data_IF_413176298897
#
_entry.id   IF_413176298897
#
_cell.length_a   1.000
_cell.length_b   1.000
_cell.length_c   1.000
_cell.angle_alpha   90.00
_cell.angle_beta   90.00
_cell.angle_gamma   90.00
#
_symmetry.space_group_name_H-M   'P 1'
#
loop_
_entity.id
_entity.type
_entity.pdbx_description
1 polymer ?
#
# COMPACT_ATOMS: atom_id res chain seq x y z
N UNK A 1 19.08 -19.92 -9.45
CA UNK A 1 17.54 -19.66 -9.36
C UNK A 1 17.10 -18.80 -8.78
N UNK A 2 15.72 -18.32 -9.15
CA UNK A 2 15.25 -17.48 -8.44
C UNK A 2 14.27 -18.41 -7.95
N UNK A 3 14.85 -17.69 -6.73
CA UNK A 3 13.69 -18.63 -5.41
C UNK A 3 12.59 -18.31 -5.66
N UNK A 4 11.52 -19.81 -5.98
CA UNK A 4 10.00 -19.49 -6.47
C UNK A 4 9.29 -18.94 -4.56
N UNK A 5 9.05 -18.37 -4.66
CA UNK A 5 8.13 -17.23 -3.71
C UNK A 5 6.92 -17.57 -3.92
N UNK A 6 6.53 -18.91 -2.98
CA UNK A 6 5.08 -19.74 -3.33
C UNK A 6 3.58 -18.85 -2.91
N UNK A 7 3.40 -18.95 -4.26
CA UNK A 7 1.44 -17.84 -3.69
C UNK A 7 0.97 -19.35 -2.86
N UNK A 8 0.12 -18.55 -1.99
CA UNK A 8 -0.38 -19.42 -0.72
C UNK A 8 -1.13 -20.11 -1.68
N UNK A 9 -1.15 -21.61 -1.14
CA UNK A 9 -2.06 -22.83 -1.37
C UNK A 9 -3.71 -22.20 -1.14
N UNK A 10 -4.69 -22.74 -2.15
CA UNK A 10 -5.97 -22.59 -2.40
C UNK A 10 -6.74 -23.19 -1.16
N UNK A 11 -6.60 -23.53 -0.47
CA UNK A 11 -6.72 -24.31 1.01
C UNK A 11 -6.56 -23.38 1.81
N UNK A 12 -5.39 -22.48 2.27
CA UNK A 12 -5.54 -21.47 3.41
C UNK A 12 -5.87 -20.24 2.58
N UNK A 13 -5.79 -20.38 1.37
CA UNK A 13 -6.56 -18.54 0.89
C UNK A 13 -7.33 -18.53 1.07
N UNK A 14 -7.39 -16.68 1.07
CA UNK A 14 -8.67 -15.83 1.41
C UNK A 14 -8.90 -16.01 0.12
N UNK A 15 -10.78 -15.35 -0.04
CA UNK A 15 -11.44 -15.44 -0.92
C UNK A 15 -10.71 -14.59 -2.77
N UNK A 16 -10.86 -15.52 -3.62
CA UNK A 16 -10.54 -14.62 -4.96
C UNK A 16 -11.09 -13.23 -5.33
N UNK A 17 -10.35 -12.39 -5.48
CA UNK A 17 -10.75 -11.25 -5.40
C UNK A 17 -10.78 -10.12 -4.61
N UNK A 18 -10.79 -10.68 -3.51
CA UNK A 18 -11.01 -9.66 -1.99
C UNK A 18 -9.80 -8.97 -1.81
N UNK A 19 -10.05 -7.96 -1.19
CA UNK A 19 -8.80 -7.36 -0.35
C UNK A 19 -7.87 -8.13 0.51
N UNK A 20 -8.43 -8.97 1.24
CA UNK A 20 -8.13 -9.98 2.27
C UNK A 20 -6.69 -10.93 1.41
N UNK A 21 -7.06 -11.35 0.09
CA UNK A 21 -6.07 -11.85 -0.65
C UNK A 21 -5.24 -11.56 -1.40
N UNK A 22 -5.33 -10.45 -1.47
CA UNK A 22 -4.50 -8.84 -2.12
C UNK A 22 -3.31 -9.36 -1.28
N UNK A 23 -3.52 -8.70 0.01
CA UNK A 23 -2.86 -8.77 1.25
C UNK A 23 -1.86 -10.00 1.03
N UNK A 24 -2.84 -11.29 1.62
CA UNK A 24 -1.94 -12.36 2.00
C UNK A 24 -1.04 -13.14 1.13
N UNK A 25 -1.19 -12.89 -0.40
CA UNK A 25 -0.23 -12.59 -1.51
C UNK A 25 0.68 -11.66 -1.30
N UNK A 26 0.48 -10.71 -1.25
CA UNK A 26 1.31 -9.55 -1.27
C UNK A 26 2.53 -9.76 -0.24
N UNK A 27 2.17 -10.56 0.71
CA UNK A 27 2.76 -10.94 2.71
C UNK A 27 3.71 -11.66 2.46
N UNK A 28 3.39 -12.90 1.32
CA UNK A 28 3.90 -14.02 0.66
C UNK A 28 5.34 -13.93 0.47
N UNK A 29 5.30 -12.36 -0.05
CA UNK A 29 6.43 -12.20 -1.19
C UNK A 29 7.40 -11.50 -0.19
N UNK A 30 7.27 -11.13 1.15
CA UNK A 30 8.50 -10.46 1.31
C UNK A 30 9.45 -11.18 1.99
N UNK A 31 10.53 -10.51 1.55
CA UNK A 31 11.92 -11.02 1.54
C UNK A 31 12.64 -11.92 0.23
N UNK A 32 11.24 -11.50 -0.86
CA UNK A 32 12.05 -11.13 -1.84
C UNK A 32 13.15 -10.88 -2.65
N UNK A 33 13.98 -11.11 -3.50
CA UNK A 33 15.41 -10.16 -3.37
C UNK A 33 15.29 -10.70 -4.86
N UNK A 34 16.01 -9.42 -6.10
CA UNK A 34 16.04 -9.60 -7.63
C UNK A 34 17.07 -10.19 -7.49
N UNK A 35 16.96 -11.19 -9.03
CA UNK A 35 17.96 -11.94 -9.95
C UNK A 35 19.60 -11.36 -9.57
N UNK A 36 20.56 -11.60 -10.38
CA UNK A 36 21.72 -11.80 -10.03
C UNK A 36 22.07 -9.84 -11.01
N UNK A 37 21.29 -9.79 -12.29
CA UNK A 37 21.00 -8.46 -12.85
C UNK A 37 20.38 -7.68 -12.16
N UNK A 38 20.37 -6.27 -12.37
CA UNK A 38 19.46 -5.24 -12.16
C UNK A 38 17.83 -5.24 -11.91
N UNK A 39 17.63 -4.89 -11.05
CA UNK A 39 15.76 -5.39 -11.78
C UNK A 39 15.26 -6.43 -12.55
N UNK A 40 16.11 -7.33 -12.50
CA UNK A 40 15.43 -8.52 -12.87
C UNK A 40 15.19 -9.68 -12.04
N UNK A 41 13.61 -9.46 -12.36
CA UNK A 41 12.85 -10.46 -11.54
C UNK A 41 11.65 -10.68 -11.85
N UNK A 42 10.49 -11.93 -11.64
CA UNK A 42 9.57 -12.51 -11.99
C UNK A 42 8.18 -11.49 -12.17
N UNK A 43 8.52 -10.77 -11.46
CA UNK A 43 7.43 -9.40 -11.55
C UNK A 43 7.51 -8.50 -13.08
N UNK A 44 8.73 -8.04 -13.14
CA UNK A 44 9.06 -7.64 -14.35
C UNK A 44 8.61 -8.37 -15.66
N UNK A 45 9.15 -9.95 -15.93
CA UNK A 45 9.21 -10.67 -16.36
C UNK A 45 7.70 -10.72 -16.97
N UNK A 46 6.54 -10.74 -15.98
CA UNK A 46 5.63 -11.29 -15.94
C UNK A 46 4.78 -9.77 -16.64
N UNK A 47 5.19 -8.62 -16.47
CA UNK A 47 4.38 -7.50 -16.79
C UNK A 47 5.49 -6.52 -18.24
N UNK A 48 6.07 -7.87 -18.97
CA UNK A 48 6.94 -7.73 -19.98
C UNK A 48 7.63 -6.87 -19.91
N UNK A 49 8.37 -5.83 -18.38
CA UNK A 49 8.82 -4.96 -18.32
C UNK A 49 9.98 -5.30 -17.70
N UNK A 50 10.53 -6.37 -18.05
CA UNK A 50 11.94 -7.40 -16.93
C UNK A 50 13.18 -6.08 -17.26
N UNK A 51 14.20 -6.17 -15.97
CA UNK A 51 15.02 -4.93 -15.71
C UNK A 51 14.34 -3.57 -15.89
N UNK A 52 13.07 -3.33 -15.07
CA UNK A 52 13.29 -2.06 -15.34
C UNK A 52 12.49 -1.71 -13.50
N UNK A 53 12.45 -1.06 -13.21
CA UNK A 53 11.94 -0.72 -11.66
C UNK A 53 10.69 -1.20 -11.67
N UNK A 54 10.82 -2.08 -10.87
CA UNK A 54 9.93 -3.39 -11.09
C UNK A 54 8.86 -2.77 -9.58
N UNK A 55 8.42 -2.16 -8.69
CA UNK A 55 7.43 -1.81 -7.94
C UNK A 55 6.22 -1.55 -8.36
N UNK A 56 5.94 -0.90 -9.68
CA UNK A 56 4.70 -1.25 -10.68
C UNK A 56 4.12 -2.61 -10.39
N UNK A 57 5.28 -3.22 -11.44
CA UNK A 57 5.11 -5.00 -11.62
C UNK A 57 4.52 -5.88 -10.22
N UNK A 58 5.14 -5.36 -9.15
CA UNK A 58 4.93 -6.06 -8.24
C UNK A 58 3.67 -6.61 -7.67
N UNK A 59 3.46 -4.80 -7.98
CA UNK A 59 1.95 -4.57 -7.57
C UNK A 59 0.65 -5.33 -8.30
N UNK A 60 1.02 -5.27 -9.85
CA UNK A 60 0.38 -6.03 -10.91
C UNK A 60 0.43 -7.59 -10.40
N UNK A 61 1.05 -7.68 -10.27
CA UNK A 61 1.60 -9.41 -10.41
C UNK A 61 0.65 -10.08 -9.26
N UNK A 62 0.51 -9.41 -7.68
CA UNK A 62 -0.38 -9.66 -6.52
C UNK A 62 -1.81 -9.44 -6.67
N UNK A 63 -1.51 -8.09 -7.65
CA UNK A 63 -3.23 -8.35 -8.08
C UNK A 63 -3.58 -9.45 -8.83
N UNK A 64 -2.87 -9.69 -9.81
CA UNK A 64 -3.42 -10.73 -10.93
C UNK A 64 -3.80 -12.38 -10.62
N UNK A 65 -2.49 -12.57 -9.27
CA UNK A 65 -2.40 -13.94 -8.02
C UNK A 65 -3.56 -13.79 -7.07
N UNK A 66 -3.75 -12.92 -6.97
CA UNK A 66 -5.20 -12.31 -6.05
C UNK A 66 -7.15 -12.40 -6.49
N UNK A 67 -6.64 -12.63 -7.86
CA UNK A 67 -7.66 -12.30 -8.98
C UNK A 67 -8.48 -11.08 -8.52
N UNK A 68 -7.71 -9.51 -8.41
CA UNK A 68 -8.20 -8.71 -7.99
C UNK A 68 -7.49 -7.40 -9.63
N UNK A 69 -8.65 -6.59 -10.17
CA UNK A 69 -8.10 -6.12 -11.09
C UNK A 69 -7.56 -4.90 -10.72
N UNK A 70 -6.52 -4.24 -11.11
CA UNK A 70 -5.54 -3.05 -10.87
C UNK A 70 -5.56 -2.44 -12.37
N UNK A 71 -5.30 -1.14 -12.55
CA UNK A 71 -5.01 -0.40 -13.66
C UNK A 71 -3.44 -0.84 -13.97
N UNK A 72 -2.57 -0.62 -15.11
CA UNK A 72 -1.20 -0.74 -15.52
C UNK A 72 -0.87 0.40 -14.60
N UNK A 73 0.06 0.00 -13.43
CA UNK A 73 0.98 0.57 -12.84
C UNK A 73 2.33 0.42 -12.86
N UNK A 74 2.96 0.29 -13.96
CA UNK A 74 4.32 0.03 -13.81
C UNK A 74 5.10 0.80 -13.85
N UNK A 75 4.12 2.09 -14.93
CA UNK A 75 4.91 3.44 -14.95
C UNK A 75 3.91 4.27 -13.58
N UNK A 76 4.50 4.30 -12.25
CA UNK A 76 3.33 4.40 -11.48
C UNK A 76 3.00 6.01 -11.68
N UNK A 77 3.13 7.24 -11.95
CA UNK A 77 2.12 8.35 -12.35
C UNK A 77 0.96 8.14 -13.33
N UNK A 78 1.25 7.33 -14.27
CA UNK A 78 -0.01 6.32 -14.83
C UNK A 78 -1.06 5.27 -14.23
N UNK A 79 -0.78 4.72 -13.77
CA UNK A 79 -1.38 4.02 -12.46
C UNK A 79 -2.10 5.16 -11.66
N UNK A 80 -1.70 6.30 -10.58
CA UNK A 80 -2.32 7.15 -10.37
C UNK A 80 -3.31 7.88 -10.69
N UNK A 81 -2.72 8.50 -12.28
CA UNK A 81 -4.54 8.94 -13.33
C UNK A 81 -5.06 7.94 -13.33
N UNK A 82 -5.23 6.63 -13.42
CA UNK A 82 -6.21 6.02 -13.83
C UNK A 82 -7.01 5.52 -12.74
N UNK A 83 -6.47 5.17 -11.80
CA UNK A 83 -7.17 5.41 -10.26
C UNK A 83 -8.17 6.87 -10.24
N UNK A 84 -7.54 7.85 -10.42
CA UNK A 84 -8.30 9.23 -10.66
C UNK A 84 -9.23 9.16 -11.77
N UNK A 85 -8.90 8.90 -13.40
CA UNK A 85 -10.53 9.05 -13.99
C UNK A 85 -11.30 8.38 -13.82
N UNK A 86 -10.86 7.04 -13.38
CA UNK A 86 -12.02 6.11 -12.24
C UNK A 86 -12.50 6.30 -11.02
N UNK A 87 -12.57 7.54 -10.64
CA UNK A 87 -13.17 8.01 -9.60
C UNK A 87 -12.74 6.87 -8.19
N UNK A 88 -11.92 6.36 -8.41
CA UNK A 88 -11.10 5.34 -7.28
C UNK A 88 -9.88 5.70 -6.77
N UNK A 89 -9.37 7.07 -6.85
CA UNK A 89 -8.59 7.57 -6.06
C UNK A 89 -8.86 8.32 -4.61
N UNK A 90 -7.83 8.58 -4.12
CA UNK A 90 -8.19 9.07 -2.31
C UNK A 90 -7.46 9.79 -1.88
N UNK A 91 -6.92 11.61 -2.15
CA UNK A 91 -5.44 11.90 -1.64
C UNK A 91 -5.86 11.86 -0.42
N UNK A 92 -4.26 12.11 0.26
CA UNK A 92 -3.56 11.27 1.54
C UNK A 92 -3.86 11.52 2.00
N UNK A 93 -3.95 13.17 2.11
CA UNK A 93 -5.02 14.07 3.60
C UNK A 93 -6.25 13.87 3.74
N UNK A 94 -7.04 13.15 2.77
CA UNK A 94 -8.28 13.25 3.39
C UNK A 94 -8.61 11.76 3.31
N UNK A 95 -7.17 11.07 2.93
CA UNK A 95 -7.23 9.46 3.19
C UNK A 95 -8.28 8.54 3.98
N UNK A 96 -8.83 7.57 4.43
CA UNK A 96 -8.88 6.63 5.25
C UNK A 96 -8.46 5.10 5.00
N UNK A 97 -7.40 4.59 4.69
CA UNK A 97 -7.28 3.66 4.09
C UNK A 97 -7.62 2.83 4.56
N UNK A 98 -7.43 1.73 3.26
CA UNK A 98 -8.00 0.23 3.58
C UNK A 98 -7.12 -0.92 3.28
N UNK A 99 -6.74 -1.75 4.20
CA UNK A 99 -6.17 -3.05 3.56
C UNK A 99 -6.38 -3.45 2.21
N UNK A 100 -5.47 -3.43 1.16
CA UNK A 100 -5.78 -4.18 -0.13
C UNK A 100 -6.11 -2.68 -1.20
N UNK A 101 -5.71 -1.22 -0.25
CA UNK A 101 -5.63 0.03 -1.09
C UNK A 101 -4.05 -0.19 -1.72
N UNK A 102 -4.28 0.54 -3.02
CA UNK A 102 -2.85 0.60 -3.77
C UNK A 102 -2.06 2.18 -3.05
N UNK A 103 -1.28 2.14 -2.24
CA UNK A 103 -0.59 3.05 -2.30
C UNK A 103 0.25 4.17 -2.89
N UNK A 104 0.42 5.36 -3.01
CA UNK A 104 1.54 5.83 -4.26
C UNK A 104 2.25 7.18 -3.61
N UNK A 105 3.45 6.96 -3.55
CA UNK A 105 4.50 7.38 -3.45
C UNK A 105 5.39 8.47 -3.96
N UNK A 106 5.27 10.12 -3.14
CA UNK A 106 6.27 10.82 -3.60
C UNK A 106 7.65 11.22 -2.13
N UNK A 107 8.67 10.54 -3.13
CA UNK A 107 9.61 10.54 -1.59
C UNK A 107 10.35 12.05 -1.99
N UNK A 108 10.16 12.92 -0.44
CA UNK A 108 10.90 13.93 -0.72
C UNK A 108 12.21 14.62 -1.11
N UNK A 109 13.18 13.57 -1.20
CA UNK A 109 14.75 13.65 -0.84
C UNK A 109 15.19 12.56 -2.27
N UNK A 110 14.70 11.92 -3.11
CA UNK A 110 14.73 11.08 -4.16
C UNK A 110 15.00 11.91 -5.39
N UNK A 111 14.93 13.08 -5.61
CA UNK A 111 15.43 13.66 -6.16
C UNK A 111 14.53 13.90 -7.94
N UNK A 112 13.41 13.10 -7.41
CA UNK A 112 12.33 13.19 -9.01
C UNK A 112 10.83 13.97 -8.23
N UNK A 113 10.41 14.90 -8.85
CA UNK A 113 9.31 15.46 -8.25
C UNK A 113 8.06 14.99 -9.13
N UNK A 114 7.60 14.22 -8.38
CA UNK A 114 6.58 12.80 -8.90
C UNK A 114 6.35 11.89 -8.25
N UNK A 115 5.16 11.02 -8.43
CA UNK A 115 4.64 9.61 -8.11
C UNK A 115 6.14 9.03 -8.71
N UNK A 116 6.82 8.42 -7.76
CA UNK A 116 7.79 7.71 -8.71
C UNK A 116 8.12 5.82 -7.81
N UNK A 117 6.85 5.33 -6.90
CA UNK A 117 7.00 4.53 -6.14
C UNK A 117 5.53 3.73 -6.06
N UNK A 118 4.75 2.84 -5.37
CA UNK A 118 3.90 1.99 -5.05
C UNK A 118 3.87 1.15 -4.58
N UNK A 119 2.84 0.80 -3.09
CA UNK A 119 2.70 -0.81 -2.73
C UNK A 119 1.39 -0.76 -2.31
N UNK A 120 1.22 -2.20 -1.82
CA UNK A 120 -0.26 -2.49 -0.97
C UNK A 120 -0.09 -2.37 0.55
N UNK A 121 -1.40 -1.40 0.67
CA UNK A 121 -1.88 -1.17 2.34
C UNK A 121 -2.31 -2.61 2.41
N UNK A 122 -1.30 -2.58 3.95
CA UNK A 122 -1.84 -4.31 4.81
C UNK A 122 -2.44 -3.84 6.27
N UNK A 123 -2.16 -2.78 6.59
CA UNK A 123 -2.91 -2.12 7.73
C UNK A 123 -2.56 -1.07 8.08
N UNK A 124 -4.10 -0.10 8.36
CA UNK A 124 -3.95 1.46 9.22
C UNK A 124 -3.65 0.81 10.31
N UNK A 125 -3.11 2.36 11.02
CA UNK A 125 -2.53 2.43 12.21
C UNK A 125 -3.61 3.16 12.90
N UNK A 126 -4.24 4.11 11.73
CA UNK A 126 -4.70 4.97 12.62
C UNK A 126 -4.63 6.23 12.87
N UNK A 127 -3.57 6.32 12.90
CA UNK A 127 -2.94 7.26 13.58
C UNK A 127 -1.89 8.64 11.94
N UNK A 128 -2.28 8.19 10.99
CA UNK A 128 -1.61 8.62 9.86
C UNK A 128 -0.59 7.95 9.36
N UNK A 129 -0.47 6.68 9.63
CA UNK A 129 0.42 5.76 8.90
C UNK A 129 -0.10 4.54 8.84
N UNK A 130 0.53 3.49 7.13
CA UNK A 130 0.04 2.31 7.08
C UNK A 130 1.25 1.21 6.96
N UNK A 131 0.87 0.46 7.32
CA UNK A 131 2.06 -0.84 6.86
C UNK A 131 1.23 -1.11 5.30
N UNK A 132 2.54 -0.99 4.35
CA UNK A 132 2.63 -1.46 2.74
C UNK A 132 3.62 -2.79 2.85
N UNK A 133 3.05 -3.30 1.64
CA UNK A 133 4.25 -4.44 1.17
C UNK A 133 4.64 -3.34 -0.01
N UNK A 134 5.73 -3.00 -0.39
CA UNK A 134 6.34 -2.93 -1.45
C UNK A 134 7.45 -3.72 -2.14
N UNK A 135 7.38 -3.60 -3.26
CA UNK A 135 8.36 -4.33 -4.54
C UNK A 135 9.44 -3.35 -4.69
N UNK A 136 10.53 -3.94 -4.94
CA UNK A 136 12.20 -2.43 -5.46
C UNK A 136 12.22 -1.78 -4.18
N UNK A 137 11.99 -1.72 -2.93
CA UNK A 137 12.84 -0.92 -1.89
C UNK A 137 13.63 -1.78 -1.45
N UNK A 138 14.00 -0.96 -0.01
CA UNK A 138 15.49 -1.38 0.69
C UNK A 138 14.72 -1.76 1.92
N UNK A 139 14.94 -2.46 2.42
CA UNK A 139 14.43 -3.44 3.77
C UNK A 139 15.34 -2.38 4.84
N UNK A 140 14.66 -2.33 5.69
CA UNK A 140 14.74 -1.44 7.11
C UNK A 140 16.22 -1.68 8.47
N UNK A 141 17.02 -0.87 8.35
CA UNK A 141 18.27 -0.64 8.95
C UNK A 141 19.27 -1.10 7.65
N UNK A 142 18.66 -1.32 6.30
CA UNK A 142 20.04 -1.21 5.19
C UNK A 142 19.93 0.38 4.76
N UNK A 143 21.54 0.30 4.22
CA UNK A 143 20.99 1.01 3.55
C UNK A 143 20.81 1.00 1.54
N UNK A 144 20.28 2.44 1.21
CA UNK A 144 19.91 1.75 -0.16
C UNK A 144 18.78 2.70 -1.03
N UNK A 145 18.54 2.58 -1.75
CA UNK A 145 16.88 3.34 -2.53
C UNK A 145 15.50 2.60 -1.73
N UNK A 146 14.56 3.62 -1.32
CA UNK A 146 13.40 3.38 -1.58
C UNK A 146 12.54 3.11 -2.60
N UNK A 147 12.74 3.20 -3.89
CA UNK A 147 12.32 3.08 -5.14
C UNK A 147 12.77 2.35 -6.16
N UNK A 148 14.39 1.67 -5.82
CA UNK A 148 15.03 0.97 -6.59
C UNK A 148 15.91 0.59 -5.53
N UNK A 149 15.55 -0.45 -4.52
CA UNK A 149 16.21 -1.37 -3.41
C UNK A 149 16.41 -2.71 -3.46
N UNK A 150 15.54 -3.07 -5.17
CA UNK A 150 16.01 -4.64 -5.03
C UNK A 150 15.48 -5.64 -4.22
N UNK A 151 14.37 -5.15 -3.07
CA UNK A 151 13.31 -6.11 -1.99
C UNK A 151 11.73 -6.20 -2.04
N UNK A 152 11.50 -7.28 -1.48
CA UNK A 152 10.01 -7.25 -1.47
C UNK A 152 10.00 -7.06 0.10
N UNK A 153 9.73 -5.76 0.85
CA UNK A 153 9.71 -5.40 1.99
C UNK A 153 8.33 -5.17 2.09
N UNK A 154 8.04 -5.35 3.95
CA UNK A 154 6.96 -4.90 4.58
C UNK A 154 7.77 -3.25 5.36
N UNK A 155 7.02 -2.23 4.93
CA UNK A 155 7.22 -0.75 5.48
C UNK A 155 6.52 0.04 6.41
N UNK A 156 6.88 0.81 7.46
CA UNK A 156 5.86 2.15 7.82
C UNK A 156 5.96 2.87 7.14
N UNK A 157 4.76 3.53 6.26
CA UNK A 157 4.62 4.67 5.49
C UNK A 157 3.66 5.73 6.13
N UNK A 158 4.22 7.06 5.75
CA UNK A 158 2.91 8.21 6.30
C UNK A 158 2.54 8.73 5.42
N UNK A 159 1.07 9.07 5.53
CA UNK A 159 -0.09 9.74 4.50
C UNK A 159 -0.37 11.05 5.63
N UNK A 160 -0.44 11.16 6.41
CA UNK A 160 -0.27 12.58 7.79
C UNK A 160 0.11 12.30 8.79
N UNK A 161 -0.01 13.82 9.00
CA UNK A 161 1.09 13.93 10.24
C UNK A 161 0.87 12.63 11.48
N UNK A 162 2.02 12.72 11.97
CA UNK A 162 1.59 11.33 12.84
C UNK A 162 2.71 11.27 14.19
N UNK A 163 1.85 10.58 15.28
CA UNK A 163 2.85 10.98 16.49
C UNK A 163 4.22 9.71 16.37
N UNK A 164 4.58 9.30 15.40
CA UNK A 164 5.81 8.49 15.00
C UNK A 164 7.38 9.17 14.40
N UNK A 165 6.54 10.15 13.63
CA UNK A 165 7.38 11.23 13.39
C UNK A 165 8.10 10.50 11.97
N UNK A 166 7.67 9.50 11.56
CA UNK A 166 7.57 8.94 10.02
C UNK A 166 7.16 10.32 9.05
N UNK A 167 8.31 10.39 7.85
CA UNK A 167 8.17 11.07 7.12
C UNK A 167 6.46 11.33 6.24
N UNK A 168 5.91 11.61 5.95
CA UNK A 168 5.17 12.15 4.71
C UNK A 168 5.71 11.35 3.46
N UNK A 169 4.91 10.37 2.77
CA UNK A 169 5.48 10.17 1.38
C UNK A 169 4.07 9.46 0.57
N UNK A 170 3.35 8.90 1.00
CA UNK A 170 2.25 8.87 0.56
C UNK A 170 1.06 9.75 0.05
N UNK A 171 1.18 9.87 -1.23
CA UNK A 171 0.14 11.33 -1.77
C UNK A 171 -1.25 10.87 -2.39
N UNK A 172 -1.38 9.89 -2.19
CA UNK A 172 -3.13 9.21 -2.33
C UNK A 172 -2.91 7.69 -2.43
N UNK A 173 -3.84 7.61 -2.50
CA UNK A 173 -4.12 5.61 -2.99
C UNK A 173 -5.65 5.53 -3.76
N UNK A 174 -5.12 4.28 -4.58
CA UNK A 174 -5.93 3.87 -5.78
C UNK A 174 -7.14 2.95 -4.87
N UNK A 175 -8.05 2.54 -4.64
CA UNK A 175 -8.62 1.81 -4.25
C UNK A 175 -9.28 0.54 -5.38
N UNK A 176 -8.54 -0.75 -5.51
CA UNK A 176 -9.74 -1.71 -6.38
C UNK A 176 -10.98 -1.68 -5.95
N UNK A 177 -11.69 -2.30 -6.72
CA UNK A 177 -12.78 -3.25 -6.71
C UNK A 177 -12.98 -4.37 -6.53
N UNK A 178 -13.00 -4.74 -5.00
CA UNK A 178 -13.13 -6.18 -4.33
C UNK A 178 -14.48 -7.40 -4.81
N UNK A 179 -14.07 -8.57 -4.96
CA UNK A 179 -15.35 -9.42 -5.08
C UNK A 179 -15.61 -9.18 -3.82
N UNK A 180 -17.29 -9.86 -3.70
CA UNK A 180 -17.88 -9.66 -1.88
C UNK A 180 -17.33 -8.58 -1.09
N UNK A 181 -16.73 -7.36 -1.35
CA UNK A 181 -17.44 -6.09 -0.58
C UNK A 181 -18.79 -5.86 -1.46
N UNK A 182 -19.37 -6.70 -0.41
CA UNK A 182 -20.69 -5.82 -0.28
C UNK A 182 -20.76 -4.39 0.88
N UNK A 183 -20.88 -3.28 -0.29
CA UNK A 183 -20.87 -2.42 0.14
C UNK A 183 -20.70 -1.91 2.03
N UNK A 184 -19.67 -2.22 2.88
CA UNK A 184 -19.66 -1.68 3.91
C UNK A 184 -20.11 -0.18 3.85
N UNK A 185 -21.45 0.48 4.46
CA UNK A 185 -21.01 1.73 4.34
C UNK A 185 -19.90 2.35 5.07
N UNK A 186 -18.99 3.33 4.46
CA UNK A 186 -17.96 4.24 4.94
C UNK A 186 -18.58 4.27 6.21
N UNK A 187 -17.72 3.60 6.99
CA UNK A 187 -18.19 3.39 8.68
C UNK A 187 -17.86 5.40 9.20
N UNK A 188 -19.03 5.37 9.41
CA UNK A 188 -19.39 6.93 9.88
C UNK A 188 -18.44 7.08 11.17
N UNK A 189 -17.27 8.62 10.55
CA UNK A 189 -16.63 9.04 11.30
C UNK A 189 -17.00 8.65 13.09
N UNK A 190 -16.37 8.00 13.84
CA UNK A 190 -16.54 7.71 14.95
C UNK A 190 -16.78 8.94 15.97
N UNK A 191 -17.75 8.93 16.20
CA UNK A 191 -18.40 10.04 17.08
C UNK A 191 -17.36 10.48 18.00
N UNK A 192 -16.83 11.55 18.30
CA UNK A 192 -15.44 11.93 19.27
C UNK A 192 -16.37 12.32 20.34
N UNK A 193 -16.18 10.96 21.21
CA UNK A 193 -16.36 11.28 22.60
C UNK A 193 -16.27 12.52 23.10
N UNK A 194 -17.32 13.76 22.95
CA UNK A 194 -17.63 14.75 23.59
C UNK A 194 -16.90 14.67 25.19
N UNK A 195 -15.52 14.50 26.02
CA UNK A 195 -15.29 14.32 27.11
C UNK A 195 -16.03 15.99 27.96
N UNK A 196 -17.43 14.95 28.49
CA UNK A 196 -18.05 15.58 29.21
C UNK A 196 -17.53 16.36 30.75
N UNK A 197 -17.49 18.13 30.54
CA UNK A 197 -17.00 18.63 31.08
C UNK A 197 -17.48 19.10 32.30
N UNK A 198 -16.87 18.41 33.09
CA UNK A 198 -16.48 18.27 34.76
C UNK A 198 -16.80 19.51 35.42
N UNK A 199 -17.27 20.48 35.69
CA UNK A 199 -17.77 21.68 36.74
C UNK A 199 -16.62 21.74 37.81
N UNK A 200 -15.44 22.49 37.90
CA UNK A 200 -14.39 22.72 38.61
C UNK A 200 -14.65 23.00 40.06
N UNK A 201 -15.73 23.40 39.93
CA UNK A 201 -16.38 24.00 41.73
C UNK A 201 -17.43 22.63 42.39
N UNK A 202 -18.14 22.41 41.74
CA UNK A 202 -18.76 21.56 42.24
C UNK A 202 -18.57 19.67 41.84
N UNK A 203 -17.71 19.68 40.87
CA UNK A 203 -17.73 18.40 40.79
C UNK A 203 -18.83 17.58 39.31
N UNK A 204 -20.04 18.25 39.37
CA UNK A 204 -21.28 17.68 38.64
C UNK A 204 -21.08 17.74 36.73
N UNK A 205 -21.14 16.63 36.31
CA UNK A 205 -21.30 16.55 34.58
C UNK A 205 -22.14 17.70 34.41
N UNK A 206 -21.60 18.41 33.02
CA UNK A 206 -22.56 19.50 32.45
C UNK A 206 -22.79 18.77 31.20
N UNK A 207 -23.92 18.10 30.89
CA UNK A 207 -25.11 18.31 29.58
C UNK A 207 -24.78 19.27 28.58
#
# INVERSE_FOLDING_TARGET
MADDFPVPAPSDSKPQGSAARLCQVAKSQVGYIEGPKDNETKYGAFTKANFQPWCGSFVMWCADQAGVKVPNTVYTPSGAKAFKDKGAWIDGDLADPDPGDIAYFDFPADGVDRISHVGIVVEDNGDGTVWCIEGNTTGDGKKGSQRNGGEACKKLRAYKKNPKKVQISIVGFGRPKFKGAGSAPAAAPAAKEEKAKVCSSCGQTIK
#
